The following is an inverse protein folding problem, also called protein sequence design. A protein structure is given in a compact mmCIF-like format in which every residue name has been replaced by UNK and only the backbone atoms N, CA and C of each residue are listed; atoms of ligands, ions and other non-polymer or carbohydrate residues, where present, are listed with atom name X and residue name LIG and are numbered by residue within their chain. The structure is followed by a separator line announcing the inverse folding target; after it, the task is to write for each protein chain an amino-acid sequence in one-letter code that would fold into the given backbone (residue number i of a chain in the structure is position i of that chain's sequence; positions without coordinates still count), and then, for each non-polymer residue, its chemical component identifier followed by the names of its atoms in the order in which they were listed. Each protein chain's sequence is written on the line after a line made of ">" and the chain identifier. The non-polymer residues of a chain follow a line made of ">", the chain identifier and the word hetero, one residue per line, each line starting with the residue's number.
data_IF_587822720652
#
_entry.id   IF_587822720652
#
_cell.length_a   1.000
_cell.length_b   1.000
_cell.length_c   1.000
_cell.angle_alpha   90.00
_cell.angle_beta   90.00
_cell.angle_gamma   90.00
#
_symmetry.space_group_name_H-M   'P 1'
#
loop_
_entity.id
_entity.type
_entity.pdbx_description
1 polymer ?
#
# COMPACT_ATOMS: atom_id res chain seq x y z
N UNK A 1 12.02 -22.66 6.32
CA UNK A 1 10.41 -22.01 6.83
C UNK A 1 11.06 -20.38 5.64
N UNK A 2 10.28 -19.82 5.59
CA UNK A 2 10.29 -18.45 4.49
C UNK A 2 10.83 -17.46 5.58
N UNK A 3 11.60 -16.53 5.46
CA UNK A 3 11.59 -15.28 6.25
C UNK A 3 10.81 -14.34 6.11
N UNK A 4 11.06 -13.78 6.69
CA UNK A 4 10.03 -12.32 6.60
C UNK A 4 9.74 -11.27 5.40
N UNK A 5 10.92 -11.67 4.92
CA UNK A 5 11.03 -10.90 3.97
C UNK A 5 10.80 -11.43 2.39
N UNK A 6 11.27 -12.75 2.45
CA UNK A 6 10.75 -14.11 1.60
C UNK A 6 9.24 -14.14 1.72
N UNK A 7 8.57 -14.15 2.71
CA UNK A 7 6.93 -14.15 2.98
C UNK A 7 6.62 -12.74 1.83
N UNK A 8 7.21 -10.97 2.38
CA UNK A 8 6.22 -10.21 1.44
C UNK A 8 6.73 -10.79 -0.39
N UNK A 9 8.04 -10.78 -0.27
CA UNK A 9 8.03 -11.05 -1.92
C UNK A 9 7.18 -11.92 -2.22
N UNK A 10 6.87 -13.49 -1.57
CA UNK A 10 6.28 -14.33 -1.92
C UNK A 10 4.50 -13.67 -2.08
N UNK A 11 3.83 -12.89 -1.26
CA UNK A 11 2.49 -12.51 -1.64
C UNK A 11 2.67 -11.44 -2.59
N UNK A 12 3.69 -10.76 -3.05
CA UNK A 12 4.16 -9.73 -4.28
C UNK A 12 4.07 -10.11 -5.26
N UNK A 13 4.45 -11.41 -5.61
CA UNK A 13 4.88 -12.35 -6.46
C UNK A 13 3.57 -12.62 -7.11
N UNK A 14 2.97 -13.25 -6.10
CA UNK A 14 1.26 -14.14 -6.36
C UNK A 14 0.48 -13.21 -6.35
N UNK A 15 -0.02 -11.87 -5.87
CA UNK A 15 -0.92 -11.06 -5.52
C UNK A 15 -0.44 -10.09 -6.39
N UNK A 16 0.46 -9.90 -6.19
CA UNK A 16 0.94 -8.16 -6.76
C UNK A 16 0.99 -7.00 -5.79
N UNK A 17 0.17 -7.46 -4.33
CA UNK A 17 0.15 -6.84 -3.22
C UNK A 17 1.35 -6.31 -2.39
N UNK A 18 1.06 -5.12 -1.96
CA UNK A 18 2.58 -3.98 -1.33
C UNK A 18 1.96 -4.31 0.28
N UNK A 19 3.43 -4.30 1.07
CA UNK A 19 3.08 -4.12 2.30
C UNK A 19 3.77 -5.31 3.17
N UNK A 20 3.99 -4.99 4.56
CA UNK A 20 4.52 -5.50 5.22
C UNK A 20 3.60 -6.53 6.37
N UNK A 21 3.36 -7.46 5.46
CA UNK A 21 2.55 -8.70 6.13
C UNK A 21 2.53 -9.79 7.47
N UNK A 22 4.45 -9.74 6.92
CA UNK A 22 5.17 -10.62 8.42
C UNK A 22 5.44 -9.29 9.12
N UNK A 23 4.84 -7.96 9.46
CA UNK A 23 5.47 -7.45 10.85
C UNK A 23 4.90 -8.03 12.14
N UNK A 24 3.97 -9.27 12.22
CA UNK A 24 2.91 -9.66 13.26
C UNK A 24 3.91 -10.84 13.71
N UNK A 25 4.46 -11.62 13.10
CA UNK A 25 5.07 -12.80 12.90
C UNK A 25 6.45 -12.97 13.82
N UNK A 26 6.09 -13.92 14.86
CA UNK A 26 7.61 -13.61 15.91
C UNK A 26 8.90 -13.93 15.64
N UNK A 27 10.09 -13.12 15.99
CA UNK A 27 11.29 -13.27 15.73
C UNK A 27 12.08 -14.76 15.49
N UNK A 28 12.70 -15.15 14.22
CA UNK A 28 13.57 -16.34 14.09
C UNK A 28 13.85 -16.10 15.22
N UNK A 29 13.58 -17.22 16.01
CA UNK A 29 14.84 -17.90 16.91
C UNK A 29 15.79 -18.23 16.64
N UNK A 30 17.19 -17.08 16.51
CA UNK A 30 18.41 -17.61 16.67
C UNK A 30 18.88 -18.48 17.32
N UNK A 31 18.88 -20.13 17.03
CA UNK A 31 19.58 -20.62 17.40
C UNK A 31 20.93 -20.88 17.68
N UNK A 32 21.45 -20.50 18.90
CA UNK A 32 22.50 -20.37 18.98
C UNK A 32 23.09 -22.11 19.97
N UNK A 33 23.55 -22.85 18.85
CA UNK A 33 24.63 -23.91 19.16
C UNK A 33 24.25 -25.33 19.81
N UNK A 34 24.48 -26.04 18.84
CA UNK A 34 25.08 -27.47 18.71
C UNK A 34 23.55 -27.93 19.40
N UNK A 35 22.51 -28.89 18.53
CA UNK A 35 22.55 -30.02 18.16
C UNK A 35 21.74 -30.78 16.83
N UNK A 36 22.27 -31.49 16.50
CA UNK A 36 21.77 -32.31 15.10
C UNK A 36 21.00 -33.06 15.24
N UNK A 37 19.41 -33.23 15.53
CA UNK A 37 18.14 -34.17 15.29
C UNK A 37 16.82 -33.64 14.78
N UNK A 38 16.90 -34.29 13.20
CA UNK A 38 16.06 -33.76 12.79
C UNK A 38 14.36 -34.09 12.95
N UNK A 39 13.84 -33.74 13.89
CA UNK A 39 11.77 -33.94 14.62
C UNK A 39 11.66 -32.16 14.53
N UNK A 40 12.65 -31.07 14.90
CA UNK A 40 11.83 -29.39 14.84
C UNK A 40 11.47 -28.75 14.29
N UNK A 41 10.14 -29.56 13.31
CA UNK A 41 9.40 -28.34 12.47
C UNK A 41 8.15 -28.28 12.09
N UNK A 42 7.92 -28.84 13.96
CA UNK A 42 6.45 -28.19 13.82
C UNK A 42 5.70 -27.25 14.34
N UNK A 43 5.08 -26.62 13.58
CA UNK A 43 4.37 -25.12 13.68
C UNK A 43 3.77 -24.83 14.82
N UNK A 44 4.16 -23.72 15.70
CA UNK A 44 3.22 -24.02 17.24
C UNK A 44 2.35 -22.91 16.77
N UNK A 45 0.86 -24.12 17.48
CA UNK A 45 -0.52 -23.43 17.44
C UNK A 45 -0.50 -21.85 17.11
N UNK A 46 0.38 -21.17 18.42
CA UNK A 46 0.76 -19.75 18.26
C UNK A 46 0.79 -18.91 16.61
N UNK A 47 2.03 -19.71 15.98
CA UNK A 47 2.40 -19.21 15.07
C UNK A 47 1.57 -19.83 14.07
N UNK A 48 0.79 -20.91 13.72
CA UNK A 48 -0.63 -21.02 12.85
C UNK A 48 -2.01 -20.27 13.03
N UNK A 49 -1.98 -19.69 14.08
CA UNK A 49 -2.99 -18.56 14.49
C UNK A 49 -2.28 -17.46 13.57
N UNK A 50 -1.60 -17.17 14.21
CA UNK A 50 -0.85 -15.85 13.23
C UNK A 50 -0.71 -15.39 11.76
N UNK A 51 -0.03 -17.14 11.00
CA UNK A 51 -0.26 -17.26 9.95
C UNK A 51 -1.52 -17.13 9.22
N UNK A 52 -2.97 -17.91 9.57
CA UNK A 52 -4.18 -17.53 9.06
C UNK A 52 -4.86 -16.30 9.22
N UNK A 53 -4.18 -15.54 10.36
CA UNK A 53 -4.59 -14.16 10.70
C UNK A 53 -3.90 -13.39 9.52
N UNK A 54 -2.60 -13.60 8.78
CA UNK A 54 -2.51 -13.12 8.06
C UNK A 54 -3.02 -12.89 6.67
N UNK A 55 -3.26 -14.67 6.63
CA UNK A 55 -3.94 -15.18 5.55
C UNK A 55 -5.44 -14.11 5.01
N UNK A 56 -5.92 -13.86 6.09
CA UNK A 56 -7.46 -13.25 6.38
C UNK A 56 -7.01 -11.76 5.80
N UNK A 57 -6.21 -11.14 6.02
CA UNK A 57 -5.43 -9.91 5.82
C UNK A 57 -5.36 -10.05 4.38
N UNK A 58 -4.74 -11.09 3.76
CA UNK A 58 -4.06 -10.64 2.07
C UNK A 58 -5.25 -10.77 1.53
N UNK A 59 -6.53 -12.08 1.95
CA UNK A 59 -7.37 -12.18 0.93
C UNK A 59 -8.57 -11.07 0.50
N UNK A 60 -8.72 -10.81 2.16
CA UNK A 60 -9.64 -9.16 1.87
C UNK A 60 -8.67 -8.32 1.00
N UNK A 61 -7.42 -7.65 0.85
CA UNK A 61 -6.90 -7.12 0.21
C UNK A 61 -6.96 -7.43 -0.84
N UNK A 62 -7.02 -8.66 -1.41
CA UNK A 62 -7.14 -9.53 -2.25
C UNK A 62 -8.02 -9.78 -3.55
N UNK A 63 -9.32 -10.14 -2.63
CA UNK A 63 -10.44 -10.35 -3.32
C UNK A 63 -11.60 -8.95 -3.01
N UNK A 64 -11.55 -7.89 -4.73
CA UNK A 64 -12.68 -7.46 -4.74
C UNK A 64 -14.36 -7.88 -5.15
N UNK A 65 -15.26 -7.10 -4.87
CA UNK A 65 -16.46 -7.56 -4.95
C UNK A 65 -17.26 -6.72 -5.34
N UNK A 66 -17.99 -6.49 -6.82
CA UNK A 66 -18.80 -5.90 -7.47
C UNK A 66 -17.73 -4.37 -8.37
N UNK A 67 -18.40 -3.36 -8.25
CA UNK A 67 -18.37 -2.52 -9.75
C UNK A 67 -17.07 -1.96 -9.01
N UNK A 68 -15.91 -1.41 -10.32
CA UNK A 68 -14.88 -0.35 -10.26
C UNK A 68 -14.83 0.67 -9.61
N UNK A 69 -14.68 0.92 -8.10
CA UNK A 69 -14.68 1.80 -7.64
C UNK A 69 -14.03 2.90 -8.75
N UNK A 70 -14.62 4.24 -8.24
CA UNK A 70 -14.65 5.74 -8.98
C UNK A 70 -13.69 6.64 -9.15
N UNK A 71 -12.47 6.39 -10.09
CA UNK A 71 -11.57 7.11 -9.75
C UNK A 71 -11.73 8.93 -9.59
N UNK A 72 -11.39 9.38 -8.73
CA UNK A 72 -11.41 10.97 -8.48
C UNK A 72 -9.93 11.66 -8.78
N UNK A 73 -10.57 12.83 -9.67
CA UNK A 73 -9.52 13.48 -9.50
C UNK A 73 -10.11 14.80 -9.17
N UNK A 74 -8.65 15.77 -8.93
CA UNK A 74 -8.74 17.09 -8.17
C UNK A 74 -8.06 17.97 -8.65
N UNK A 75 -8.07 19.16 -9.03
CA UNK A 75 -6.89 20.13 -9.34
C UNK A 75 -7.20 21.40 -8.39
N UNK A 76 -6.01 22.13 -7.55
CA UNK A 76 -6.01 22.81 -7.02
C UNK A 76 -5.05 23.70 -6.21
N UNK A 77 -5.01 25.24 -6.02
CA UNK A 77 -3.31 25.76 -6.30
C UNK A 77 -3.49 25.95 -4.32
N UNK A 78 -1.48 26.09 -3.95
CA UNK A 78 -1.85 26.96 -2.45
C UNK A 78 -2.64 27.67 -2.43
N UNK A 79 -3.38 28.78 -3.41
CA UNK A 79 -3.99 29.81 -2.96
C UNK A 79 -5.52 29.34 -2.21
N UNK A 80 -5.68 28.38 -2.71
CA UNK A 80 -7.12 27.54 -2.55
C UNK A 80 -7.41 27.25 -1.50
N UNK A 81 -6.32 27.18 -0.20
CA UNK A 81 -6.21 26.57 0.59
C UNK A 81 -6.92 27.72 1.91
N UNK A 82 -7.60 27.34 3.10
CA UNK A 82 -7.95 28.50 3.57
C UNK A 82 -6.49 28.79 4.60
N UNK A 83 -6.75 30.52 4.61
CA UNK A 83 -5.95 31.33 4.89
C UNK A 83 -5.40 30.60 6.59
N UNK A 84 -5.88 30.08 6.82
CA UNK A 84 -5.46 29.65 8.42
C UNK A 84 -4.44 28.70 8.05
N UNK A 85 -4.82 27.72 6.92
CA UNK A 85 -3.74 26.66 6.93
C UNK A 85 -2.56 27.32 5.95
N UNK A 86 -2.88 28.41 5.65
CA UNK A 86 -1.75 29.13 4.74
C UNK A 86 -0.65 30.02 5.78
N UNK A 87 -1.45 30.18 6.71
CA UNK A 87 -0.27 30.99 7.99
C UNK A 87 0.51 29.84 8.44
N UNK A 88 -0.34 28.58 9.02
CA UNK A 88 1.01 27.51 9.50
C UNK A 88 1.83 26.95 7.95
N UNK A 89 1.39 26.86 6.72
CA UNK A 89 2.44 26.97 6.00
C UNK A 89 3.91 27.58 5.77
N UNK A 90 3.57 28.94 6.83
CA UNK A 90 4.37 29.92 6.59
C UNK A 90 5.12 30.35 5.09
N UNK A 91 3.98 30.48 4.14
CA UNK A 91 4.53 30.68 2.96
C UNK A 91 4.17 32.08 2.10
N UNK A 92 4.95 32.46 1.11
CA UNK A 92 4.84 33.30 0.58
C UNK A 92 3.95 33.29 -0.42
N UNK A 93 3.15 34.36 -1.38
CA UNK A 93 3.08 34.57 -2.75
C UNK A 93 3.71 34.70 -3.85
N UNK A 94 4.02 34.06 -4.83
CA UNK A 94 4.85 34.60 -6.41
C UNK A 94 3.96 34.58 -7.40
N UNK A 95 3.13 35.71 -7.67
CA UNK A 95 2.30 35.72 -8.63
C UNK A 95 1.25 34.68 -8.05
N UNK A 96 1.06 33.64 -9.38
CA UNK A 96 0.17 32.27 -9.16
C UNK A 96 0.19 31.00 -8.43
N UNK A 97 1.75 31.08 -7.86
CA UNK A 97 2.61 30.32 -6.91
C UNK A 97 3.06 30.55 -5.78
N UNK A 98 2.72 29.46 -4.63
CA UNK A 98 3.38 29.83 -3.32
C UNK A 98 4.30 29.11 -3.09
N UNK A 99 5.54 30.13 -2.73
CA UNK A 99 6.67 29.65 -1.99
C UNK A 99 6.76 29.06 -0.51
N UNK A 100 6.72 27.89 -0.38
CA UNK A 100 6.55 27.01 0.71
C UNK A 100 7.89 26.93 1.94
N UNK A 101 7.83 26.59 3.00
CA UNK A 101 9.13 26.80 3.57
C UNK A 101 8.62 25.51 4.45
N UNK A 102 10.03 24.71 5.48
CA UNK A 102 9.92 23.58 5.37
C UNK A 102 8.71 23.63 7.18
N UNK A 103 8.28 24.93 7.66
CA UNK A 103 7.43 24.88 8.78
C UNK A 103 6.12 24.38 8.48
N UNK A 104 5.66 24.24 7.44
CA UNK A 104 4.38 23.96 7.65
C UNK A 104 4.00 22.76 6.04
N UNK A 105 4.59 21.90 6.08
CA UNK A 105 4.16 20.81 4.52
C UNK A 105 3.07 21.04 4.25
N UNK A 106 2.23 21.10 3.08
CA UNK A 106 1.09 20.96 2.73
C UNK A 106 0.34 19.56 2.57
N UNK A 107 -0.12 19.82 4.17
CA UNK A 107 -0.94 18.25 3.95
C UNK A 107 -2.32 18.32 3.29
N UNK A 108 -2.57 17.64 2.40
CA UNK A 108 -3.51 18.03 1.24
C UNK A 108 -5.15 17.02 2.10
N UNK A 109 -5.33 18.06 2.97
CA UNK A 109 -6.37 17.30 3.82
C UNK A 109 -7.69 17.31 3.73
N UNK A 110 -8.00 18.00 2.16
CA UNK A 110 -9.45 18.04 1.74
C UNK A 110 -9.54 16.19 0.30
N UNK A 111 -7.95 15.54 0.04
CA UNK A 111 -7.74 14.77 -0.73
C UNK A 111 -7.70 13.29 -0.03
N UNK A 112 -8.05 13.17 1.17
CA UNK A 112 -7.83 11.38 1.34
C UNK A 112 -8.52 10.69 0.90
N UNK A 113 -7.40 9.95 0.80
CA UNK A 113 -8.04 8.06 0.04
C UNK A 113 -9.04 8.31 0.64
N UNK A 114 -9.65 7.54 -0.37
CA UNK A 114 -11.32 7.05 0.15
C UNK A 114 -11.21 5.57 0.48
N UNK A 115 -10.80 4.92 0.00
CA UNK A 115 -10.13 3.29 -0.13
C UNK A 115 -8.78 3.39 -0.06
N UNK A 116 -8.16 1.89 0.43
CA UNK A 116 -7.03 1.39 0.22
C UNK A 116 -6.67 1.34 -1.47
N UNK A 117 -5.80 1.74 -1.74
CA UNK A 117 -4.87 1.81 -3.51
C UNK A 117 -3.80 2.68 -3.77
N UNK A 118 -3.78 2.72 -5.07
CA UNK A 118 -2.59 3.65 -5.69
C UNK A 118 -3.25 4.96 -6.01
N UNK A 119 -2.31 6.14 -6.06
CA UNK A 119 -2.83 7.28 -5.98
C UNK A 119 -2.12 8.01 -7.09
N UNK A 120 -2.40 8.80 -7.74
CA UNK A 120 -1.33 9.85 -8.67
C UNK A 120 -1.36 10.73 -7.95
N UNK A 121 0.03 11.77 -7.68
CA UNK A 121 0.14 13.23 -7.27
C UNK A 121 0.78 13.60 -8.50
N UNK A 122 0.24 15.00 -8.98
CA UNK A 122 1.08 15.41 -10.40
C UNK A 122 1.44 16.87 -9.54
N UNK A 123 2.59 17.15 -9.10
CA UNK A 123 2.92 18.88 -8.81
C UNK A 123 3.77 19.62 -9.90
N UNK A 124 3.12 20.90 -9.97
CA UNK A 124 3.86 21.94 -10.89
C UNK A 124 4.34 22.80 -9.69
N UNK A 125 5.96 22.73 -10.16
CA UNK A 125 6.64 23.55 -9.08
C UNK A 125 7.85 24.00 -9.61
N UNK A 126 8.79 25.27 -8.90
CA UNK A 126 10.13 25.75 -9.63
C UNK A 126 10.42 25.98 -8.28
N UNK A 127 12.13 26.18 -8.91
CA UNK A 127 12.74 26.75 -7.37
C UNK A 127 12.86 28.15 -7.92
N UNK A 128 13.09 29.10 -6.98
CA UNK A 128 12.99 30.52 -6.76
C UNK A 128 14.71 30.95 -5.98
N UNK A 129 15.00 31.68 -6.52
CA UNK A 129 16.84 31.82 -5.83
C UNK A 129 17.44 30.80 -5.04
N UNK A 130 17.33 29.59 -6.16
CA UNK A 130 18.52 28.93 -5.75
C UNK A 130 19.61 28.42 -6.29
N UNK A 131 20.31 30.01 -6.70
CA UNK A 131 21.70 30.28 -7.00
C UNK A 131 22.29 28.87 -7.97
N UNK A 132 21.10 28.48 -9.01
CA UNK A 132 21.53 27.58 -9.85
C UNK A 132 21.64 25.98 -9.10
N UNK A 133 21.40 25.98 -7.83
CA UNK A 133 21.50 24.66 -7.09
C UNK A 133 20.17 23.65 -7.03
N UNK A 134 20.05 22.16 -7.07
CA UNK A 134 18.56 21.76 -6.51
C UNK A 134 18.29 22.00 -5.54
N UNK A 135 17.22 22.17 -5.37
CA UNK A 135 16.10 22.48 -4.08
C UNK A 135 14.93 20.70 -3.92
N UNK A 136 15.39 20.27 -3.25
CA UNK A 136 14.60 19.04 -2.85
C UNK A 136 13.25 19.40 -2.40
N UNK A 137 12.39 18.58 -3.20
CA UNK A 137 10.87 18.46 -2.45
C UNK A 137 10.41 17.08 -2.35
N UNK A 138 10.62 16.30 -1.17
CA UNK A 138 9.79 15.03 -0.88
C UNK A 138 8.45 15.03 -0.80
N UNK A 139 8.02 13.72 -1.39
CA UNK A 139 6.73 13.44 -0.95
C UNK A 139 6.14 12.40 -0.12
N UNK A 140 5.74 12.70 0.74
CA UNK A 140 5.01 12.15 1.57
C UNK A 140 3.70 11.25 1.56
N UNK A 141 3.43 10.29 2.30
CA UNK A 141 1.88 9.94 2.22
C UNK A 141 1.62 9.31 3.97
N UNK A 142 0.79 9.47 4.61
CA UNK A 142 0.13 8.87 5.37
C UNK A 142 -0.84 9.82 6.61
N UNK A 143 -0.72 9.40 7.88
CA UNK A 143 -1.80 9.91 8.81
C UNK A 143 -0.97 10.37 9.50
N UNK A 144 -0.46 11.91 9.22
CA UNK A 144 0.42 13.46 9.84
C UNK A 144 -0.79 13.86 11.30
N UNK A 145 -0.77 13.07 11.94
CA UNK A 145 -1.58 13.13 13.15
C UNK A 145 -0.41 13.03 14.38
N UNK A 146 0.22 11.58 14.19
CA UNK A 146 1.46 11.37 15.39
C UNK A 146 2.54 11.77 14.62
N UNK A 147 3.46 12.65 15.42
CA UNK A 147 4.94 13.17 15.20
C UNK A 147 5.95 12.21 15.26
N UNK A 148 5.45 11.45 16.00
CA UNK A 148 6.31 10.18 15.81
C UNK A 148 6.73 8.72 14.99
N UNK A 149 5.78 9.15 14.04
CA UNK A 149 6.10 7.92 12.67
C UNK A 149 6.96 8.77 11.79
N UNK A 150 7.75 8.20 11.12
CA UNK A 150 8.18 8.87 10.18
C UNK A 150 7.44 8.51 9.06
N UNK A 151 6.70 9.01 8.06
CA UNK A 151 5.90 8.58 7.14
C UNK A 151 6.98 8.22 5.99
N UNK A 152 6.51 7.22 4.96
CA UNK A 152 7.28 6.77 4.07
C UNK A 152 7.37 7.79 2.84
N UNK A 153 8.66 7.85 2.27
CA UNK A 153 9.01 8.98 1.47
C UNK A 153 8.82 8.19 0.14
N UNK A 154 7.90 8.92 -0.28
CA UNK A 154 7.13 7.83 -1.86
C UNK A 154 8.22 8.32 -3.10
N UNK A 155 8.55 9.48 -3.17
CA UNK A 155 9.97 10.04 -3.29
C UNK A 155 10.17 11.24 -3.09
N UNK A 156 11.65 11.62 -4.14
CA UNK A 156 12.32 13.03 -3.99
C UNK A 156 12.26 14.02 -5.52
N UNK A 157 12.21 15.19 -5.38
CA UNK A 157 12.44 15.87 -6.29
C UNK A 157 13.37 16.51 -6.14
N UNK A 158 14.48 16.63 -7.26
CA UNK A 158 15.61 18.05 -7.30
C UNK A 158 14.49 18.97 -8.14
N UNK A 159 14.20 20.15 -7.72
CA UNK A 159 13.50 21.32 -8.38
C UNK A 159 14.85 22.19 -8.75
N UNK A 160 14.88 22.28 -10.14
CA UNK A 160 16.78 22.93 -10.63
C UNK A 160 15.77 23.79 -11.09
N UNK A 161 14.75 23.91 -12.16
CA UNK A 161 14.23 25.09 -12.66
C UNK A 161 13.45 26.06 -12.36
N UNK A 162 14.18 27.53 -13.02
CA UNK A 162 13.48 28.62 -12.48
C UNK A 162 11.99 28.88 -13.06
N UNK A 163 12.07 27.72 -14.13
CA UNK A 163 10.54 27.65 -14.98
C UNK A 163 9.11 26.70 -14.38
N UNK A 164 8.39 26.63 -14.19
CA UNK A 164 7.32 25.48 -13.55
C UNK A 164 7.09 24.32 -14.46
N UNK A 165 8.02 23.30 -13.72
CA UNK A 165 7.68 21.98 -13.82
C UNK A 165 6.74 20.88 -13.54
N UNK A 166 5.96 19.70 -14.18
CA UNK A 166 5.28 19.05 -13.37
C UNK A 166 5.94 17.93 -13.38
N UNK A 167 5.78 17.43 -11.93
CA UNK A 167 6.18 16.43 -11.38
C UNK A 167 5.48 15.03 -11.06
N UNK A 168 5.32 13.97 -11.60
CA UNK A 168 4.30 12.78 -11.17
C UNK A 168 4.72 11.91 -10.10
N UNK A 169 4.07 11.62 -9.15
CA UNK A 169 4.23 10.18 -8.43
C UNK A 169 3.18 9.50 -8.09
N UNK A 170 3.33 8.22 -8.02
CA UNK A 170 2.15 6.85 -7.71
C UNK A 170 2.69 6.44 -6.50
N UNK A 171 1.54 6.60 -5.43
CA UNK A 171 2.24 6.00 -4.34
C UNK A 171 0.41 5.02 -3.40
N UNK A 172 0.72 3.97 -3.07
CA UNK A 172 -0.11 3.16 -2.33
C UNK A 172 -0.18 3.97 -0.87
N UNK A 173 -1.73 4.48 -0.93
CA UNK A 173 -2.34 4.98 0.39
C UNK A 173 -3.01 3.93 1.07
N UNK A 174 -3.03 4.05 2.15
CA UNK A 174 -4.43 3.09 3.08
C UNK A 174 -5.31 4.61 2.80
N UNK A 175 -6.90 3.69 3.25
CA UNK A 175 -7.76 4.81 3.47
C UNK A 175 -7.61 5.40 4.71
N UNK A 176 -7.85 6.69 4.08
CA UNK A 176 -7.64 7.82 4.89
C UNK A 176 -6.01 8.59 5.34
N UNK A 177 -5.21 8.00 4.59
CA UNK A 177 -3.79 8.56 3.97
C UNK A 177 -4.33 9.96 3.38
N UNK A 178 -3.19 10.60 3.25
CA UNK A 178 -3.14 12.57 2.73
C UNK A 178 -1.76 12.36 2.05
N UNK A 179 -1.74 12.70 0.87
CA UNK A 179 0.18 13.44 0.82
C UNK A 179 0.15 14.62 1.44
N UNK A 180 1.31 14.77 1.76
CA UNK A 180 2.22 15.79 2.19
C UNK A 180 3.26 16.10 1.18
N UNK A 181 3.97 17.04 1.34
CA UNK A 181 5.64 17.79 0.57
C UNK A 181 5.75 18.74 1.35
N UNK A 182 7.15 17.90 1.47
CA UNK A 182 8.04 17.94 2.42
C UNK A 182 9.24 18.33 1.69
N UNK A 183 9.99 19.99 1.94
CA UNK A 183 11.20 20.16 1.51
C UNK A 183 12.29 20.60 2.63
N UNK A 184 13.43 19.82 2.56
CA UNK A 184 14.21 19.30 3.44
C UNK A 184 15.50 20.73 3.56
N UNK A 185 15.35 21.02 2.33
CA UNK A 185 16.79 22.20 2.00
C UNK A 185 16.36 23.38 2.54
N UNK A 186 14.91 23.78 2.85
CA UNK A 186 14.35 25.02 3.48
C UNK A 186 14.45 25.54 4.94
N UNK A 187 14.62 26.34 5.05
CA UNK A 187 14.65 26.70 6.61
C UNK A 187 13.26 26.26 7.36
N UNK A 188 13.50 25.80 8.90
CA UNK A 188 12.70 25.40 9.42
C UNK A 188 12.16 26.58 10.77
N UNK A 189 13.12 27.35 10.86
CA UNK A 189 12.84 28.68 11.92
C UNK A 189 12.71 29.84 12.03
N UNK A 190 11.60 29.97 10.38
CA UNK A 190 11.18 31.06 10.33
C UNK A 190 9.90 31.63 11.18
N UNK A 191 9.99 32.58 11.78
CA UNK A 191 8.58 33.32 12.61
C UNK A 191 7.64 33.86 11.26
N UNK A 192 6.50 33.68 11.85
CA UNK A 192 5.40 34.56 11.13
C UNK A 192 5.43 35.92 9.90
N UNK A 193 6.03 36.47 11.28
CA UNK A 193 6.65 38.37 10.89
C UNK A 193 7.40 37.78 9.71
N UNK A 194 8.66 37.25 9.77
CA UNK A 194 9.54 37.55 9.17
C UNK A 194 9.33 36.94 7.51
N UNK A 195 8.08 35.90 7.41
CA UNK A 195 7.58 35.21 6.33
C UNK A 195 7.45 36.48 5.02
N UNK A 196 6.93 37.31 5.03
CA UNK A 196 7.18 38.67 4.29
C UNK A 196 8.30 38.98 3.61
N UNK A 197 9.01 39.42 4.86
CA UNK A 197 10.34 39.78 3.99
C UNK A 197 11.35 38.79 3.58
N UNK A 198 11.16 37.70 3.85
CA UNK A 198 11.91 36.43 3.33
C UNK A 198 12.50 36.70 1.81
N UNK A 199 13.46 36.57 1.36
CA UNK A 199 14.52 36.82 0.01
C UNK A 199 15.51 35.90 -0.03
N UNK A 200 15.40 34.50 0.41
CA UNK A 200 16.01 33.41 0.57
C UNK A 200 15.66 32.54 -0.59
N UNK A 201 16.19 31.48 -0.75
CA UNK A 201 15.98 30.25 -1.93
C UNK A 201 14.69 29.58 -1.25
N UNK A 202 13.61 28.86 -2.11
CA UNK A 202 12.18 28.72 -1.88
C UNK A 202 11.91 27.27 -3.35
N UNK A 203 10.67 26.81 -3.15
CA UNK A 203 10.21 26.02 -3.85
C UNK A 203 8.64 26.80 -4.14
N UNK A 204 8.49 27.02 -5.33
CA UNK A 204 7.25 27.79 -5.38
C UNK A 204 6.05 26.29 -6.01
N UNK A 205 5.11 26.42 -5.27
CA UNK A 205 4.05 25.36 -5.80
C UNK A 205 2.71 26.15 -6.37
N UNK A 206 2.89 26.03 -8.03
CA UNK A 206 1.55 26.46 -8.80
C UNK A 206 0.74 25.71 -9.07
N UNK A 207 0.45 24.04 -8.88
CA UNK A 207 -0.52 23.37 -9.05
C UNK A 207 0.01 22.26 -8.48
N UNK A 208 -0.88 21.64 -7.66
CA UNK A 208 -1.20 19.84 -7.45
C UNK A 208 -2.61 19.68 -8.12
N UNK A 209 -2.31 18.64 -8.44
CA UNK A 209 -3.23 17.50 -8.77
C UNK A 209 -3.33 15.89 -8.37
N UNK A 210 -4.48 15.52 -7.92
CA UNK A 210 -4.95 14.22 -7.11
C UNK A 210 -5.42 13.39 -7.73
N UNK A 211 -5.02 12.19 -8.25
CA UNK A 211 -6.03 10.98 -8.83
C UNK A 211 -6.14 10.15 -8.26
N UNK A 212 -7.12 9.26 -8.21
CA UNK A 212 -7.07 7.90 -7.65
C UNK A 212 -8.53 7.46 -6.98
N UNK A 213 -8.78 6.02 -6.53
CA UNK A 213 -7.70 4.85 -6.63
C UNK A 213 -7.38 4.97 -8.29
N UNK A 214 -6.35 4.33 -8.56
CA UNK A 214 -5.87 3.95 -9.90
C UNK A 214 -6.07 2.68 -10.17
N UNK A 215 -6.51 1.89 -11.13
CA UNK A 215 -6.45 0.34 -11.17
C UNK A 215 -6.18 0.27 -12.66
N UNK A 216 -5.19 -0.42 -13.48
CA UNK A 216 -4.40 -0.87 -14.30
C UNK A 216 -5.67 -1.53 -15.26
N UNK A 217 -6.08 -2.65 -14.78
CA UNK A 217 -7.47 -3.44 -14.90
C UNK A 217 -8.23 -3.59 -13.66
N UNK A 218 -9.28 -4.16 -13.98
CA UNK A 218 -10.31 -4.12 -12.73
C UNK A 218 -10.89 -5.50 -13.41
N UNK A 219 -11.42 -6.67 -12.66
CA UNK A 219 -11.21 -7.07 -11.37
C UNK A 219 -9.29 -6.50 -11.36
N UNK A 220 -8.69 -6.12 -10.09
CA UNK A 220 -7.24 -6.08 -10.54
C UNK A 220 -6.52 -7.34 -10.20
N UNK A 221 -5.43 -7.39 -10.40
CA UNK A 221 -4.27 -8.56 -10.40
C UNK A 221 -4.52 -9.94 -9.75
N UNK A 222 -4.45 -8.85 -8.46
CA UNK A 222 -4.41 -9.80 -6.99
C UNK A 222 -6.46 -10.45 -6.97
N UNK A 223 -7.15 -10.01 -7.50
CA UNK A 223 -8.71 -10.98 -7.79
C UNK A 223 -8.74 -11.70 -9.18
N UNK A 224 -7.78 -11.60 -10.01
CA UNK A 224 -7.36 -12.40 -11.35
C UNK A 224 -7.52 -13.55 -10.66
N UNK A 225 -5.87 -13.53 -9.94
CA UNK A 225 -5.33 -14.89 -9.56
C UNK A 225 -6.18 -15.89 -8.97
N UNK A 226 -7.18 -15.42 -8.20
CA UNK A 226 -8.24 -16.87 -7.44
C UNK A 226 -9.39 -16.82 -8.49
N UNK A 227 -9.99 -15.48 -8.90
CA UNK A 227 -11.34 -15.39 -9.65
C UNK A 227 -11.44 -15.66 -11.08
N UNK A 228 -10.23 -15.42 -11.69
CA UNK A 228 -10.21 -14.35 -12.88
C UNK A 228 -11.24 -12.89 -13.21
N UNK A 229 -11.99 -13.18 -14.41
CA UNK A 229 -12.55 -11.91 -14.35
C UNK A 229 -13.79 -11.78 -13.41
N UNK A 230 -13.56 -13.12 -12.86
CA UNK A 230 -15.28 -13.14 -12.03
C UNK A 230 -15.34 -12.23 -10.99
N UNK A 231 -16.66 -11.42 -11.10
CA UNK A 231 -16.70 -10.80 -9.68
C UNK A 231 -17.97 -10.84 -9.05
N UNK A 232 -18.39 -12.22 -8.98
CA UNK A 232 -19.78 -12.96 -8.18
C UNK A 232 -19.01 -13.09 -7.14
N UNK A 233 -19.91 -13.12 -5.81
CA UNK A 233 -20.57 -13.24 -4.66
C UNK A 233 -21.05 -14.83 -4.28
N UNK A 234 -21.51 -15.02 -5.58
CA UNK A 234 -22.18 -16.49 -5.28
C UNK A 234 -21.40 -17.42 -6.29
N UNK A 235 -21.06 -18.98 -6.20
CA UNK A 235 -20.23 -19.65 -7.12
C UNK A 235 -20.73 -20.98 -6.84
N UNK A 236 -21.43 -21.71 -7.75
CA UNK A 236 -21.70 -23.24 -8.11
C UNK A 236 -20.47 -24.19 -7.25
N UNK A 237 -20.28 -25.18 -6.75
CA UNK A 237 -19.37 -25.94 -6.24
C UNK A 237 -18.71 -26.21 -7.52
N UNK A 238 -19.12 -26.67 -8.93
CA UNK A 238 -17.98 -26.82 -10.00
C UNK A 238 -17.40 -25.37 -10.43
N UNK A 239 -17.43 -24.23 -10.26
CA UNK A 239 -16.95 -22.68 -10.32
C UNK A 239 -15.87 -22.51 -9.22
N UNK A 240 -16.13 -23.51 -8.18
CA UNK A 240 -15.05 -23.39 -6.75
C UNK A 240 -14.21 -23.92 -6.77
N UNK A 241 -14.44 -25.20 -7.41
CA UNK A 241 -13.23 -26.63 -7.57
C UNK A 241 -12.39 -25.80 -8.66
N UNK A 242 -12.63 -25.27 -9.43
CA UNK A 242 -11.68 -24.45 -10.71
C UNK A 242 -10.92 -23.48 -10.01
N UNK A 243 -11.63 -22.46 -9.43
CA UNK A 243 -10.83 -21.08 -8.12
C UNK A 243 -9.95 -21.78 -7.91
N UNK A 244 -10.20 -23.22 -6.86
CA UNK A 244 -9.27 -23.62 -6.04
C UNK A 244 -8.05 -24.12 -6.58
N UNK A 245 -8.63 -24.40 -7.82
CA UNK A 245 -7.32 -25.11 -8.68
C UNK A 245 -6.30 -24.73 -9.58
N UNK A 246 -7.24 -23.27 -9.93
CA UNK A 246 -6.44 -22.29 -10.25
C UNK A 246 -5.32 -21.28 -9.37
N UNK A 247 -6.17 -21.42 -8.31
CA UNK A 247 -5.29 -20.42 -6.94
C UNK A 247 -3.81 -21.54 -6.69
N UNK A 248 -4.74 -22.47 -5.96
CA UNK A 248 -3.25 -23.71 -5.87
C UNK A 248 -2.11 -23.54 -7.04
N UNK A 249 -2.81 -23.58 -8.26
CA UNK A 249 -1.69 -23.71 -9.56
C UNK A 249 -0.86 -22.30 -9.33
N UNK A 250 -1.35 -21.58 -9.45
CA UNK A 250 -0.73 -20.12 -9.08
C UNK A 250 0.32 -20.19 -8.19
N UNK A 251 -0.16 -20.91 -6.47
CA UNK A 251 0.43 -20.64 -5.43
C UNK A 251 1.48 -21.62 -5.09
N UNK A 252 1.63 -23.19 -5.65
CA UNK A 252 2.14 -23.87 -5.94
C UNK A 252 3.29 -23.68 -7.04
N UNK A 253 2.76 -23.28 -8.08
CA UNK A 253 3.85 -22.55 -9.15
C UNK A 253 3.96 -23.58 -10.06
N UNK A 254 2.76 -25.05 -9.79
CA UNK A 254 2.70 -25.96 -10.27
C UNK A 254 1.95 -26.48 -10.59
N UNK A 255 1.07 -27.45 -11.78
CA UNK A 255 -0.39 -27.61 -11.78
C UNK A 255 -0.84 -28.59 -9.78
N UNK A 256 -1.81 -27.94 -9.51
CA UNK A 256 -2.13 -28.64 -8.21
C UNK A 256 -2.93 -30.45 -8.93
N UNK A 257 -2.65 -31.00 -7.90
CA UNK A 257 -2.78 -32.26 -7.58
C UNK A 257 -4.51 -32.49 -7.17
N UNK A 258 -4.97 -32.99 -8.26
CA UNK A 258 -6.63 -33.25 -7.70
C UNK A 258 -7.14 -33.40 -6.30
N UNK A 259 -6.20 -34.19 -5.75
CA UNK A 259 -6.48 -34.93 -4.35
C UNK A 259 -6.65 -33.76 -3.50
N UNK A 260 -5.85 -32.31 -3.51
CA UNK A 260 -5.33 -31.22 -2.47
C UNK A 260 -6.95 -30.13 -3.05
N UNK A 261 -6.61 -30.00 -4.27
CA UNK A 261 -8.15 -29.43 -4.27
C UNK A 261 -9.47 -30.05 -3.86
N UNK A 262 -9.43 -30.96 -4.30
CA UNK A 262 -10.83 -31.77 -3.09
C UNK A 262 -10.94 -31.76 -1.58
N UNK A 263 -9.62 -31.65 -1.25
CA UNK A 263 -9.13 -31.09 0.34
C UNK A 263 -9.79 -29.91 0.38
N UNK A 264 -9.26 -29.10 -0.28
CA UNK A 264 -9.78 -27.72 -0.07
C UNK A 264 -11.76 -27.28 -0.46
N UNK A 265 -11.60 -28.18 -0.86
CA UNK A 265 -13.30 -28.32 -1.15
C UNK A 265 -13.86 -28.44 -0.29
N UNK A 266 -13.64 -29.82 0.01
CA UNK A 266 -14.32 -30.37 1.07
C UNK A 266 -14.54 -28.94 2.82
N UNK A 267 -13.56 -28.41 3.06
CA UNK A 267 -13.72 -27.37 3.37
C UNK A 267 -14.57 -26.49 3.20
N UNK A 268 -14.56 -25.82 1.82
CA UNK A 268 -15.94 -25.31 1.78
C UNK A 268 -17.52 -25.78 1.82
N UNK A 269 -17.58 -26.89 1.37
CA UNK A 269 -18.50 -27.91 1.37
C UNK A 269 -19.33 -27.55 3.32
N UNK A 270 -18.01 -27.64 3.88
CA UNK A 270 -18.21 -27.84 5.31
C UNK A 270 -18.85 -26.61 6.18
N UNK A 271 -17.65 -25.19 5.40
CA UNK A 271 -18.09 -24.21 6.16
C UNK A 271 -19.72 -23.50 5.44
N UNK A 272 -20.17 -23.98 4.35
CA UNK A 272 -21.43 -24.10 3.82
C UNK A 272 -22.36 -24.66 4.27
N UNK A 273 -22.42 -25.69 5.10
CA UNK A 273 -22.73 -26.51 6.09
C UNK A 273 -23.37 -25.86 7.40
N UNK A 274 -22.28 -25.35 7.52
CA UNK A 274 -22.24 -24.50 8.66
C UNK A 274 -22.87 -23.49 9.07
N UNK A 275 -23.19 -23.09 7.28
CA UNK A 275 -24.10 -21.89 7.55
C UNK A 275 -24.04 -20.76 6.77
N UNK A 276 -21.77 -20.64 6.86
CA UNK A 276 -21.42 -19.93 5.90
C UNK A 276 -21.82 -19.47 4.34
N UNK A 277 -21.79 -17.68 3.78
CA UNK A 277 -22.14 -17.74 2.66
C UNK A 277 -21.09 -18.04 1.98
N UNK A 278 -21.19 -18.10 0.15
CA UNK A 278 -20.35 -18.82 -0.67
C UNK A 278 -19.14 -18.40 -0.62
N UNK A 279 -18.71 -16.93 -0.55
CA UNK A 279 -17.76 -15.84 -0.56
C UNK A 279 -16.91 -16.31 0.73
N UNK A 280 -17.54 -15.89 1.90
CA UNK A 280 -16.76 -16.25 3.29
C UNK A 280 -16.14 -17.69 3.46
N UNK A 281 -17.09 -18.65 3.26
CA UNK A 281 -16.70 -20.04 3.00
C UNK A 281 -15.21 -20.49 1.94
N UNK A 282 -15.43 -19.61 0.70
CA UNK A 282 -14.40 -19.67 -0.06
C UNK A 282 -13.04 -19.29 0.73
N UNK A 283 -13.57 -18.22 1.49
CA UNK A 283 -11.91 -17.24 2.14
C UNK A 283 -11.21 -18.03 2.92
N UNK A 284 -12.07 -19.53 3.84
CA UNK A 284 -11.94 -19.87 4.88
C UNK A 284 -10.31 -21.29 4.55
N UNK A 285 -10.93 -21.24 2.90
CA UNK A 285 -10.32 -22.96 2.23
C UNK A 285 -9.58 -22.16 1.44
N UNK A 286 -9.09 -20.78 1.09
CA UNK A 286 -8.31 -20.32 0.15
C UNK A 286 -6.92 -20.02 1.47
N UNK A 287 -7.39 -20.09 2.83
CA UNK A 287 -6.73 -19.28 3.26
C UNK A 287 -5.95 -20.57 4.06
N UNK A 288 -6.45 -21.52 4.55
CA UNK A 288 -5.95 -22.84 4.11
C UNK A 288 -4.90 -23.56 3.40
N UNK A 289 -5.39 -23.04 1.54
CA UNK A 289 -4.17 -23.09 0.86
C UNK A 289 -3.09 -22.32 0.87
N UNK A 290 -3.05 -21.63 1.30
CA UNK A 290 -2.24 -20.16 1.56
C UNK A 290 -0.99 -20.44 2.57
N UNK A 291 -2.08 -21.02 3.58
CA UNK A 291 -0.90 -21.42 4.86
C UNK A 291 -0.05 -23.04 4.38
N UNK A 292 -0.61 -23.65 3.56
CA UNK A 292 0.39 -24.86 3.51
C UNK A 292 1.58 -24.63 2.44
N UNK A 293 1.47 -23.37 1.91
CA UNK A 293 2.55 -22.77 0.84
C UNK A 293 3.79 -21.81 1.55
N UNK A 294 2.91 -21.33 2.55
CA UNK A 294 3.99 -20.15 3.30
C UNK A 294 4.74 -20.86 4.26
N UNK A 295 3.78 -22.10 5.26
CA UNK A 295 4.54 -22.80 5.55
C UNK A 295 5.77 -23.62 5.15
N UNK A 296 7.14 -23.82 5.53
CA UNK A 296 8.05 -24.73 5.15
C UNK A 296 7.35 -25.96 4.64
N UNK A 297 7.40 -26.84 3.84
CA UNK A 297 7.52 -27.98 3.63
C UNK A 297 7.78 -28.54 4.08
N UNK A 298 7.61 -29.42 4.87
CA UNK A 298 7.64 -30.97 5.54
C UNK A 298 8.26 -31.75 4.20
N UNK A 299 9.28 -32.10 3.71
CA UNK A 299 10.06 -32.73 3.30
C UNK A 299 9.24 -33.80 3.83
N UNK A 300 9.01 -34.60 3.41
CA UNK A 300 8.49 -36.34 3.64
C UNK A 300 9.00 -36.80 2.34
N UNK A 301 10.04 -37.48 2.39
CA UNK A 301 10.36 -38.65 1.80
C UNK A 301 11.53 -38.93 2.55
#
# INVERSE_FOLDING_TARGET
>A
RLNRRQFNYAIHDLFGLEGDFASSFPDDAVEHGFNNIGSGLVLSASQLQAYMKVADVILDKAIVTGERPRTHTASFTLNDVNPEFRRLLRSKHDGDGVIVMRYGFPKLRGKIAPIDGKYRLRVTAYAVRNEGKYLRLEVQHGKFRNRSVVPPVDGRLEVVDDKPKTFEFVASLKQRDVFALYPPDLTNWMREEDVAAYDGPGIAIKKIEFEGPLFDTWPPKSHRVIFGDSIKDNHSDKEVVEILRRFATSAFRRPAPEREVQAYFKLYQQARHDGDESLPALKHSLASCSLILLAPRMSGS
#
